data_IF_233317829692
#
_entry.id   IF_233317829692
#
_cell.length_a   1.000
_cell.length_b   1.000
_cell.length_c   1.000
_cell.angle_alpha   90.00
_cell.angle_beta   90.00
_cell.angle_gamma   90.00
#
_symmetry.space_group_name_H-M   'P 1'
#
loop_
_entity.id
_entity.type
_entity.pdbx_description
1 polymer ?
#
# COMPACT_ATOMS: atom_id res chain seq x y z
N UNK A 1 23.14 -11.70 10.45
CA UNK A 1 22.51 -13.32 10.64
C UNK A 1 21.29 -13.37 11.86
N UNK A 2 20.65 -14.19 11.49
CA UNK A 2 19.38 -14.56 12.54
C UNK A 2 18.23 -14.54 12.16
N UNK A 3 18.02 -14.40 11.13
CA UNK A 3 16.63 -14.34 10.61
C UNK A 3 16.10 -15.71 9.96
N UNK A 4 17.54 -16.17 9.62
CA UNK A 4 16.89 -17.66 8.67
C UNK A 4 17.13 -18.82 9.30
N UNK A 5 18.12 -18.84 10.89
CA UNK A 5 18.23 -19.58 12.20
C UNK A 5 16.63 -19.32 13.15
N UNK A 6 15.43 -19.15 12.53
CA UNK A 6 14.39 -18.91 13.30
C UNK A 6 13.69 -19.83 12.41
N UNK A 7 13.90 -20.27 11.72
CA UNK A 7 12.69 -21.28 9.99
C UNK A 7 13.17 -22.94 10.38
N UNK A 8 14.66 -22.60 11.08
CA UNK A 8 14.93 -23.94 11.18
C UNK A 8 14.68 -25.14 12.06
N UNK A 9 13.87 -24.78 13.30
CA UNK A 9 14.05 -25.03 14.36
C UNK A 9 11.98 -25.89 14.30
N UNK A 10 11.62 -25.37 13.63
CA UNK A 10 9.77 -26.45 13.43
C UNK A 10 10.18 -27.71 12.97
N UNK A 11 9.93 -28.23 13.85
CA UNK A 11 9.77 -29.99 13.66
C UNK A 11 8.10 -30.21 13.16
N UNK A 12 8.27 -30.85 11.77
CA UNK A 12 7.06 -30.96 11.24
C UNK A 12 6.75 -32.58 11.12
N UNK A 13 5.12 -32.74 11.88
CA UNK A 13 5.19 -33.88 12.10
C UNK A 13 4.05 -34.83 10.95
N UNK A 14 3.41 -33.62 10.21
CA UNK A 14 2.35 -33.77 9.73
C UNK A 14 2.50 -33.09 8.22
N UNK A 15 1.96 -33.30 7.20
CA UNK A 15 1.65 -32.54 6.02
C UNK A 15 1.21 -31.17 6.15
N UNK A 16 0.10 -31.05 7.31
CA UNK A 16 -0.31 -29.89 7.35
C UNK A 16 0.04 -29.01 8.23
N UNK A 17 1.26 -28.91 8.67
CA UNK A 17 1.96 -28.40 9.60
C UNK A 17 2.93 -27.67 8.57
N UNK A 18 3.03 -28.28 7.45
CA UNK A 18 4.11 -27.99 6.34
C UNK A 18 3.39 -26.64 5.25
N UNK A 19 2.01 -27.30 5.60
CA UNK A 19 0.92 -26.19 4.60
C UNK A 19 0.94 -25.07 5.42
N UNK A 20 1.07 -25.07 6.63
CA UNK A 20 0.91 -23.96 7.76
C UNK A 20 2.37 -23.02 7.55
N UNK A 21 3.41 -23.93 7.48
CA UNK A 21 4.96 -22.86 7.43
C UNK A 21 5.08 -22.54 6.43
N UNK A 22 4.35 -22.84 5.33
CA UNK A 22 4.73 -22.31 3.75
C UNK A 22 3.52 -20.80 3.37
N UNK A 23 2.54 -21.21 3.85
CA UNK A 23 1.67 -19.41 4.29
C UNK A 23 2.50 -19.16 4.87
N UNK A 24 2.48 -19.11 6.52
CA UNK A 24 3.42 -17.78 7.38
C UNK A 24 4.41 -17.32 6.89
N UNK A 25 5.07 -18.14 5.80
CA UNK A 25 6.34 -17.71 4.68
C UNK A 25 6.18 -16.94 3.70
N UNK A 26 4.74 -17.02 3.04
CA UNK A 26 4.47 -16.22 2.03
C UNK A 26 3.53 -15.08 2.68
N UNK A 27 2.65 -15.27 3.95
CA UNK A 27 2.77 -13.90 4.70
C UNK A 27 3.70 -12.99 4.74
N UNK A 28 4.47 -13.40 5.30
CA UNK A 28 5.89 -12.64 6.02
C UNK A 28 6.33 -12.38 4.85
N UNK A 29 6.04 -13.09 3.65
CA UNK A 29 7.20 -12.21 2.00
C UNK A 29 6.14 -11.00 1.75
N UNK A 30 4.46 -11.34 1.92
CA UNK A 30 3.81 -10.68 1.05
C UNK A 30 3.68 -9.47 2.04
N UNK A 31 3.80 -9.25 3.60
CA UNK A 31 4.10 -7.95 4.13
C UNK A 31 5.24 -7.14 4.07
N UNK A 32 6.29 -7.54 3.13
CA UNK A 32 7.34 -6.88 2.72
C UNK A 32 6.76 -5.93 1.69
N UNK A 33 5.67 -6.19 0.81
CA UNK A 33 5.45 -5.37 -0.21
C UNK A 33 4.46 -4.70 0.22
N UNK A 34 4.22 -2.95 0.32
CA UNK A 34 3.46 -2.39 0.57
C UNK A 34 2.27 -1.70 -0.81
N UNK A 35 1.94 -1.82 -0.63
CA UNK A 35 0.61 -1.02 -1.91
C UNK A 35 0.32 0.04 -1.44
N UNK A 36 0.83 1.49 -1.98
CA UNK A 36 0.23 2.51 -1.61
C UNK A 36 -0.36 3.04 -2.53
N UNK A 37 -2.16 2.97 -2.56
CA UNK A 37 -2.78 3.42 -1.92
C UNK A 37 -3.52 5.07 -1.89
N UNK A 38 -3.36 5.76 -3.04
CA UNK A 38 -3.48 7.83 -2.79
C UNK A 38 -4.52 8.15 -4.10
N UNK A 39 -5.13 9.18 -3.78
CA UNK A 39 -5.13 9.96 -5.10
C UNK A 39 -5.56 11.54 -4.44
N UNK A 40 -4.96 12.32 -4.53
CA UNK A 40 -5.30 14.23 -4.37
C UNK A 40 -5.43 15.12 -5.64
N UNK A 41 -6.53 15.48 -6.11
CA UNK A 41 -6.59 16.25 -7.15
C UNK A 41 -6.75 17.92 -6.44
N UNK A 42 -6.99 17.41 -4.59
CA UNK A 42 -6.82 18.94 -3.85
C UNK A 42 -5.94 18.64 -2.34
N UNK A 43 -5.23 18.93 -1.85
CA UNK A 43 -3.94 18.50 -0.74
C UNK A 43 -4.98 19.24 0.61
N UNK A 44 -6.01 19.94 0.67
CA UNK A 44 -6.48 20.49 1.64
C UNK A 44 -5.87 21.29 2.86
N UNK A 45 -5.39 21.34 3.86
CA UNK A 45 -4.64 22.19 4.56
C UNK A 45 -3.13 22.10 4.48
N UNK A 46 -3.06 20.07 3.94
CA UNK A 46 -1.72 20.19 3.73
C UNK A 46 -0.80 20.81 2.57
N UNK A 47 -1.57 21.06 1.74
CA UNK A 47 -0.97 22.23 0.57
C UNK A 47 0.01 20.97 -0.73
N UNK A 48 0.16 21.52 -1.65
CA UNK A 48 0.81 20.39 -2.87
C UNK A 48 2.24 20.37 -2.07
N UNK A 49 3.20 21.16 -1.88
CA UNK A 49 4.54 21.32 -1.73
C UNK A 49 4.89 20.21 -0.22
N UNK A 50 4.05 20.30 0.56
CA UNK A 50 4.56 19.77 1.72
C UNK A 50 3.51 18.40 1.80
N UNK A 51 2.41 17.81 0.76
CA UNK A 51 1.96 16.89 0.48
C UNK A 51 2.97 15.76 -0.33
N UNK A 52 3.44 16.38 -1.36
CA UNK A 52 4.50 15.74 -2.58
C UNK A 52 5.65 15.54 -1.40
N UNK A 53 6.21 16.86 -0.72
CA UNK A 53 7.30 15.94 0.12
C UNK A 53 7.17 15.35 1.25
N UNK A 54 5.79 14.90 2.05
CA UNK A 54 5.62 14.23 3.04
C UNK A 54 5.87 12.10 1.86
N UNK A 55 4.51 12.09 0.94
CA UNK A 55 4.82 11.51 0.15
C UNK A 55 6.56 10.71 -0.47
N UNK A 56 6.88 12.20 -0.75
CA UNK A 56 8.56 11.34 -1.20
C UNK A 56 8.89 10.71 -0.34
N UNK A 57 9.36 11.30 0.83
CA UNK A 57 10.35 10.81 2.08
C UNK A 57 9.05 9.52 2.97
N UNK A 58 7.94 9.62 2.58
CA UNK A 58 7.67 8.31 3.46
C UNK A 58 7.68 6.90 2.35
N UNK A 59 7.87 7.39 0.47
CA UNK A 59 8.44 6.08 -0.58
C UNK A 59 10.02 5.92 0.11
N UNK A 60 10.86 7.03 0.12
CA UNK A 60 12.04 7.07 0.25
C UNK A 60 12.70 5.93 1.57
N UNK A 61 11.66 6.55 2.98
CA UNK A 61 11.94 5.80 3.87
C UNK A 61 11.34 4.11 4.08
N UNK A 62 10.73 4.01 3.25
CA UNK A 62 10.00 2.49 3.45
C UNK A 62 10.76 1.85 2.29
N UNK A 63 11.90 2.48 1.05
CA UNK A 63 13.00 1.37 0.36
C UNK A 63 13.82 1.34 1.32
N UNK A 64 14.26 2.12 2.24
CA UNK A 64 15.22 2.60 3.72
C UNK A 64 15.46 1.48 4.70
N UNK A 65 13.68 1.38 5.00
CA UNK A 65 13.92 -0.10 5.72
C UNK A 65 13.38 -1.35 5.20
N UNK A 66 14.01 -1.67 3.94
CA UNK A 66 13.99 -2.77 2.75
C UNK A 66 12.54 -3.11 2.93
N UNK A 67 11.63 -2.73 2.72
CA UNK A 67 10.29 -2.58 2.22
C UNK A 67 10.25 -2.19 0.54
N UNK A 68 9.34 -3.42 -0.25
CA UNK A 68 9.03 -3.07 -1.51
C UNK A 68 7.93 -2.02 -1.83
N UNK A 69 7.62 -1.38 -2.44
CA UNK A 69 6.43 -0.06 -3.05
C UNK A 69 5.92 -0.91 -4.26
N UNK A 70 4.64 -1.00 -4.18
CA UNK A 70 3.76 -1.44 -4.99
C UNK A 70 2.54 -0.30 -5.07
N UNK A 71 2.78 -0.01 -6.17
CA UNK A 71 2.03 1.31 -7.24
C UNK A 71 0.97 1.53 -8.37
N UNK A 72 -0.22 1.84 -8.27
CA UNK A 72 -1.02 2.27 -9.06
C UNK A 72 -0.82 3.03 -9.87
N UNK A 73 0.20 3.94 -9.71
CA UNK A 73 0.41 5.52 -10.03
C UNK A 73 -0.89 6.72 -9.98
N UNK A 74 -1.09 6.93 -8.62
CA UNK A 74 -2.32 7.45 -7.86
C UNK A 74 -2.21 8.61 -8.35
N UNK A 75 -3.40 9.55 -9.05
CA UNK A 75 -3.03 11.00 -9.28
C UNK A 75 -2.84 11.86 -8.09
N UNK A 76 -2.13 12.88 -8.35
CA UNK A 76 -1.10 13.76 -7.49
C UNK A 76 -0.50 13.17 -6.66
N UNK A 77 -0.81 12.05 -6.38
CA UNK A 77 0.47 11.79 -5.34
C UNK A 77 1.87 10.40 -6.12
N UNK A 78 1.24 9.84 -7.40
CA UNK A 78 2.49 8.60 -7.93
C UNK A 78 3.53 9.27 -8.22
N UNK A 79 3.68 10.57 -8.63
CA UNK A 79 5.27 10.91 -8.99
C UNK A 79 6.13 11.07 -7.97
N UNK A 80 5.11 11.42 -6.67
CA UNK A 80 5.91 11.71 -5.32
C UNK A 80 6.34 10.32 -4.83
N UNK A 81 5.87 9.55 -4.87
CA UNK A 81 6.05 7.93 -4.90
C UNK A 81 7.54 7.42 -5.74
N UNK A 82 7.03 8.04 -6.85
CA UNK A 82 8.37 6.87 -7.65
C UNK A 82 9.29 8.00 -6.99
N UNK A 83 9.56 9.42 -7.13
CA UNK A 83 10.73 9.98 -6.94
C UNK A 83 11.30 9.48 -5.76
N UNK A 84 10.38 9.17 -4.72
CA UNK A 84 10.88 9.00 -3.18
C UNK A 84 11.82 8.08 -3.09
N UNK A 85 11.30 7.02 -4.03
CA UNK A 85 11.85 5.49 -3.74
C UNK A 85 12.98 5.08 -4.34
N UNK A 86 12.45 5.96 -6.45
CA UNK A 86 13.87 5.91 -7.09
C UNK A 86 15.29 6.49 -6.37
N UNK A 87 14.89 7.60 -5.51
CA UNK A 87 15.81 8.22 -4.88
C UNK A 87 16.80 7.68 -3.95
N UNK A 88 16.62 6.77 -3.28
CA UNK A 88 16.93 5.59 -2.54
C UNK A 88 17.51 4.37 -3.47
N UNK A 89 16.83 3.86 -4.15
CA UNK A 89 17.38 2.90 -5.16
C UNK A 89 18.40 3.33 -5.79
N UNK A 90 18.48 4.40 -6.53
CA UNK A 90 19.59 4.78 -7.05
C UNK A 90 20.83 5.28 -6.75
N UNK A 91 20.53 5.98 -5.22
CA UNK A 91 21.37 6.28 -3.67
C UNK A 91 22.63 5.05 -3.62
N UNK A 92 21.41 3.88 -3.65
CA UNK A 92 22.13 3.08 -2.99
C UNK A 92 22.07 1.84 -3.58
N UNK A 93 22.52 1.45 -5.08
CA UNK A 93 22.59 0.56 -6.55
C UNK A 93 22.94 -1.40 -5.48
N UNK A 94 23.76 -0.99 -5.00
CA UNK A 94 24.40 -2.20 -4.21
C UNK A 94 23.73 -3.18 -3.01
N UNK A 95 22.66 -1.94 -2.41
CA UNK A 95 21.42 -2.63 -1.46
C UNK A 95 20.29 -2.65 -1.97
N UNK A 96 19.41 -1.66 -2.95
CA UNK A 96 18.33 -2.15 -3.34
C UNK A 96 17.76 -2.01 -4.85
N UNK A 97 17.41 -2.48 -5.35
CA UNK A 97 16.90 -2.93 -6.99
C UNK A 97 15.70 -2.35 -7.48
N UNK A 98 15.55 -2.35 -8.82
CA UNK A 98 14.64 -1.81 -9.19
C UNK A 98 13.19 -2.51 -9.12
N UNK A 99 13.19 -3.92 -8.94
CA UNK A 99 12.30 -4.49 -8.41
C UNK A 99 11.51 -3.72 -6.72
N UNK A 100 12.19 -3.46 -6.47
CA UNK A 100 11.50 -2.79 -5.28
C UNK A 100 11.05 -1.65 -5.27
N UNK A 101 11.09 -0.99 -6.48
CA UNK A 101 9.63 -0.32 -7.00
C UNK A 101 8.43 -1.15 -8.25
N UNK A 102 7.13 -1.84 -7.77
CA UNK A 102 6.36 -2.39 -8.54
C UNK A 102 5.18 -1.25 -8.97
N UNK A 103 5.14 -1.05 -10.15
CA UNK A 103 4.82 0.07 -10.94
C UNK A 103 3.93 -0.46 -11.87
N UNK A 104 2.36 -0.59 -11.67
CA UNK A 104 1.34 -0.63 -12.51
C UNK A 104 0.43 -0.28 -12.57
N UNK A 105 0.41 0.95 -13.68
CA UNK A 105 -0.34 2.26 -14.08
C UNK A 105 -1.52 1.47 -14.61
N UNK A 106 -2.62 2.07 -14.37
CA UNK A 106 -3.74 1.75 -14.84
C UNK A 106 -4.15 2.03 -16.17
N UNK A 107 -4.69 1.49 -17.14
CA UNK A 107 -4.72 1.36 -19.02
C UNK A 107 -5.70 2.64 -18.98
N UNK A 108 -5.42 4.02 -19.39
CA UNK A 108 -6.30 5.06 -19.52
C UNK A 108 -7.60 4.63 -20.99
N UNK A 109 -6.77 3.64 -21.62
CA UNK A 109 -8.30 3.64 -23.07
C UNK A 109 -8.85 2.21 -22.95
N UNK A 110 -8.81 1.33 -22.06
CA UNK A 110 -9.59 0.09 -21.85
C UNK A 110 -10.75 0.90 -20.83
N UNK A 111 -11.85 0.73 -21.81
CA UNK A 111 -13.34 0.60 -20.88
C UNK A 111 -13.52 -0.53 -20.26
N UNK A 112 -14.42 -0.08 -19.36
CA UNK A 112 -15.16 -1.36 -18.33
C UNK A 112 -14.88 -1.63 -16.79
N UNK A 113 -15.65 -1.59 -16.14
CA UNK A 113 -15.58 -1.40 -14.91
C UNK A 113 -15.24 -2.94 -14.52
N UNK A 114 -15.39 -4.01 -14.83
CA UNK A 114 -14.76 -5.18 -14.22
C UNK A 114 -13.20 -5.17 -14.67
N UNK A 115 -12.68 -4.66 -16.03
CA UNK A 115 -11.50 -4.76 -16.36
C UNK A 115 -10.52 -3.84 -14.96
N UNK A 116 -11.27 -2.67 -14.76
CA UNK A 116 -10.10 -1.67 -13.41
C UNK A 116 -10.02 -2.75 -12.00
N UNK A 117 -11.40 -3.35 -11.89
CA UNK A 117 -11.53 -4.28 -10.98
C UNK A 117 -10.84 -5.17 -10.30
N UNK A 118 -10.42 -5.93 -11.81
CA UNK A 118 -9.54 -7.15 -11.66
C UNK A 118 -7.94 -6.35 -11.71
N UNK A 119 -7.82 -5.64 -12.46
CA UNK A 119 -6.32 -4.71 -12.22
C UNK A 119 -5.93 -4.23 -11.02
N UNK A 120 -7.20 -4.22 -10.26
CA UNK A 120 -6.62 -3.75 -8.53
C UNK A 120 -6.87 -4.98 -7.44
N UNK A 121 -6.99 -6.11 -8.32
CA UNK A 121 -7.15 -7.26 -7.19
C UNK A 121 -5.50 -7.47 -7.47
N UNK A 122 -5.26 -7.85 -9.30
CA UNK A 122 -4.01 -8.20 -9.50
C UNK A 122 -2.67 -7.12 -8.94
N UNK A 123 -3.04 -5.90 -8.60
CA UNK A 123 -1.89 -5.09 -8.29
C UNK A 123 -1.90 -5.21 -6.65
N UNK A 124 -3.51 -5.51 -6.17
CA UNK A 124 -3.36 -5.44 -4.38
C UNK A 124 -2.14 -6.89 -4.08
N UNK A 125 -2.63 -8.11 -4.87
CA UNK A 125 -1.75 -9.50 -4.43
C UNK A 125 -0.90 -9.52 -3.93
N UNK A 126 -0.39 -8.26 -4.99
CA UNK A 126 1.44 -8.58 -4.88
C UNK A 126 1.59 -8.06 -3.16
N UNK A 127 1.03 -7.68 -2.37
CA UNK A 127 1.39 -6.83 -0.88
C UNK A 127 0.26 -7.52 -0.13
N UNK A 128 1.43 -7.42 1.14
CA UNK A 128 0.70 -7.88 2.28
C UNK A 128 0.38 -6.62 3.60
N UNK A 129 0.67 -5.42 2.74
CA UNK A 129 0.43 -4.33 3.90
C UNK A 129 -0.30 -3.10 2.44
N UNK A 130 -1.40 -2.52 2.93
CA UNK A 130 -2.02 -0.91 2.24
C UNK A 130 -1.90 -0.45 3.15
N UNK A 131 -1.50 0.79 2.04
CA UNK A 131 -0.84 1.96 2.76
C UNK A 131 -2.32 3.05 2.43
N UNK A 132 -2.96 4.06 2.76
CA UNK A 132 -4.22 4.79 2.20
C UNK A 132 -3.19 6.17 2.45
N UNK A 133 -3.37 6.85 1.41
CA UNK A 133 -3.30 8.17 2.01
C UNK A 133 -3.94 9.28 0.90
N UNK A 134 -5.20 10.70 1.40
CA UNK A 134 -5.66 11.68 1.07
C UNK A 134 -6.89 10.77 0.41
N UNK A 135 -7.40 10.50 -1.05
CA UNK A 135 -8.35 10.06 -1.83
C UNK A 135 -10.03 11.06 -1.95
N UNK A 136 -9.27 11.81 -2.77
CA UNK A 136 -10.01 12.59 -3.29
C UNK A 136 -9.54 12.75 -5.01
N UNK A 137 -11.45 12.76 -5.54
CA UNK A 137 -10.81 13.48 -7.04
C UNK A 137 -12.04 14.32 -7.41
N UNK A 138 -12.29 14.33 -9.04
CA UNK A 138 -13.03 15.69 -9.24
C UNK A 138 -14.01 14.67 -9.73
N UNK A 139 -15.34 14.85 -9.80
CA UNK A 139 -16.46 14.67 -10.17
C UNK A 139 -16.97 14.92 -11.80
N UNK A 140 -18.05 14.12 -12.46
CA UNK A 140 -17.83 15.41 -13.90
C UNK A 140 -18.31 16.52 -13.88
N UNK A 141 -18.68 16.98 -12.88
CA UNK A 141 -19.15 18.42 -12.38
C UNK A 141 -17.95 19.69 -11.61
N UNK A 142 -16.71 18.62 -12.09
CA UNK A 142 -15.47 19.48 -11.51
C UNK A 142 -15.76 19.85 -9.59
N UNK A 143 -16.12 19.03 -9.38
CA UNK A 143 -16.70 18.72 -7.59
C UNK A 143 -15.67 18.05 -7.10
N UNK A 144 -14.67 18.30 -6.34
CA UNK A 144 -14.35 17.34 -5.30
C UNK A 144 -15.02 16.52 -4.42
N UNK A 145 -14.84 14.83 -4.98
CA UNK A 145 -15.41 13.91 -3.77
C UNK A 145 -14.65 12.77 -3.87
N UNK A 146 -14.87 12.23 -2.61
CA UNK A 146 -13.99 10.74 -2.04
C UNK A 146 -13.92 9.95 -3.11
N UNK A 147 -12.46 9.50 -3.21
CA UNK A 147 -12.47 8.43 -4.24
C UNK A 147 -12.93 7.13 -4.74
N UNK A 148 -14.11 7.11 -5.07
CA UNK A 148 -14.40 5.65 -5.37
C UNK A 148 -13.16 4.51 -5.71
N UNK A 149 -12.44 4.38 -6.00
CA UNK A 149 -11.39 3.59 -6.37
C UNK A 149 -10.85 3.40 -5.27
N UNK A 150 -10.33 4.22 -4.36
CA UNK A 150 -9.77 4.00 -2.95
C UNK A 150 -10.50 3.40 -2.25
N UNK A 151 -11.81 3.40 -2.20
CA UNK A 151 -13.01 2.33 -1.54
C UNK A 151 -13.21 1.23 -1.56
N UNK A 152 -12.84 1.32 -3.44
CA UNK A 152 -12.60 -0.47 -4.02
C UNK A 152 -11.23 -1.21 -3.75
N UNK A 153 -10.06 -0.56 -3.57
CA UNK A 153 -9.34 -1.21 -3.30
C UNK A 153 -8.92 -0.96 -1.50
N UNK A 154 -9.63 -0.56 -0.82
CA UNK A 154 -9.54 -0.82 0.93
C UNK A 154 -10.44 -2.40 0.47
N UNK A 155 -11.81 -1.94 0.50
CA UNK A 155 -12.35 -3.38 0.40
C UNK A 155 -11.51 -4.60 -0.36
N UNK A 156 -11.14 -4.75 -1.29
CA UNK A 156 -10.35 -5.69 -2.03
C UNK A 156 -8.86 -5.93 -0.86
N UNK A 157 -8.30 -4.94 -0.40
CA UNK A 157 -7.04 -5.15 0.68
C UNK A 157 -7.89 -5.81 1.94
N UNK A 158 -8.87 -5.51 2.00
CA UNK A 158 -9.53 -6.39 3.58
C UNK A 158 -10.07 -7.27 3.07
N UNK A 159 -10.86 -7.81 2.31
CA UNK A 159 -10.81 -9.49 2.05
C UNK A 159 -9.73 -10.09 1.41
N UNK A 160 -9.06 -9.95 1.21
CA UNK A 160 -7.60 -10.39 0.91
C UNK A 160 -6.51 -10.31 2.33
N UNK A 161 -7.04 -9.92 3.24
CA UNK A 161 -6.18 -9.85 4.92
C UNK A 161 -4.96 -9.25 4.81
N UNK A 162 -4.95 -7.81 3.87
CA UNK A 162 -3.84 -7.16 4.24
C UNK A 162 -3.95 -6.53 5.74
N UNK A 163 -2.86 -5.88 5.82
CA UNK A 163 -2.37 -5.23 6.82
C UNK A 163 -3.12 -3.66 6.57
N UNK A 164 -4.06 -3.32 7.04
CA UNK A 164 -4.37 -1.58 6.31
C UNK A 164 -4.18 -0.39 7.10
N UNK A 165 -3.45 0.16 6.58
CA UNK A 165 -2.53 1.42 7.67
C UNK A 165 -3.21 2.77 6.96
N UNK A 166 -4.43 3.02 6.97
CA UNK A 166 -4.61 4.46 6.85
C UNK A 166 -4.30 5.76 7.43
N UNK A 167 -3.53 6.68 6.51
CA UNK A 167 -3.04 7.61 7.25
C UNK A 167 -4.02 8.61 7.33
N UNK A 168 -5.28 8.59 8.35
CA UNK A 168 -5.96 9.60 8.19
C UNK A 168 -5.92 11.09 8.69
N UNK A 169 -4.69 11.62 8.71
CA UNK A 169 -4.04 12.77 9.26
C UNK A 169 -4.49 13.55 7.74
N UNK A 170 -4.34 12.72 6.67
CA UNK A 170 -4.08 13.19 5.30
C UNK A 170 -5.70 13.67 5.11
N UNK A 171 -6.78 13.29 5.88
CA UNK A 171 -7.85 13.67 5.40
C UNK A 171 -8.87 13.07 4.05
N UNK A 172 -9.83 13.27 3.68
CA UNK A 172 -10.71 12.46 2.20
C UNK A 172 -11.12 11.10 3.25
N UNK A 173 -11.04 10.44 1.84
CA UNK A 173 -11.32 8.68 2.27
C UNK A 173 -10.64 8.33 3.13
N UNK A 174 -9.26 9.06 3.51
CA UNK A 174 -8.44 7.86 4.09
C UNK A 174 -8.53 8.39 5.62
N UNK A 175 -9.19 9.60 6.37
CA UNK A 175 -9.74 9.47 7.30
C UNK A 175 -10.89 9.18 7.26
N UNK A 176 -11.99 8.53 6.70
CA UNK A 176 -12.47 7.83 7.05
C UNK A 176 -12.77 5.90 6.95
N UNK A 177 -11.53 6.06 6.46
CA UNK A 177 -11.06 4.42 6.69
C UNK A 177 -10.20 4.03 7.48
N UNK A 178 -9.48 5.26 8.45
CA UNK A 178 -9.08 5.65 9.77
C UNK A 178 -10.16 5.45 10.93
N UNK A 179 -11.07 6.09 10.60
CA UNK A 179 -12.09 5.95 11.53
C UNK A 179 -13.14 4.46 11.41
N UNK A 180 -12.87 3.92 10.21
CA UNK A 180 -13.93 2.80 10.22
C UNK A 180 -12.87 1.64 10.87
N UNK A 181 -11.46 1.50 10.48
CA UNK A 181 -10.73 0.58 11.42
C UNK A 181 -10.56 0.62 12.94
N UNK A 182 -10.24 2.22 13.41
CA UNK A 182 -10.37 2.27 15.35
C UNK A 182 -11.21 1.89 15.43
N UNK A 183 -12.84 1.46 15.41
CA UNK A 183 -13.97 1.29 15.36
C UNK A 183 -14.17 0.15 15.63
N UNK A 184 -13.31 -0.82 14.45
CA UNK A 184 -13.17 -1.88 14.16
C UNK A 184 -11.92 -3.15 15.41
N UNK A 185 -11.27 -2.17 15.65
CA UNK A 185 -9.97 -2.87 15.89
C UNK A 185 -9.40 -2.23 17.35
N UNK A 186 -10.20 -1.60 17.92
CA UNK A 186 -9.83 -0.87 19.30
C UNK A 186 -9.51 -2.06 20.38
N UNK A 187 -9.55 -3.19 20.45
CA UNK A 187 -8.92 -4.36 21.14
C UNK A 187 -7.86 -5.33 20.55
N UNK A 188 -7.46 -4.66 19.00
CA UNK A 188 -6.11 -5.65 18.13
C UNK A 188 -4.76 -5.00 18.86
N UNK A 189 -4.55 -6.18 19.33
CA UNK A 189 -2.68 -5.59 19.91
C UNK A 189 -1.68 -5.26 18.73
N UNK A 190 -2.30 -5.43 17.38
CA UNK A 190 -1.14 -4.62 15.86
C UNK A 190 -1.79 -3.16 16.57
N UNK A 191 -2.84 -2.70 16.83
CA UNK A 191 -3.20 -1.47 16.35
C UNK A 191 -3.16 -0.64 17.74
N UNK A 192 -2.86 -1.71 19.04
CA UNK A 192 -2.66 -0.98 20.01
C UNK A 192 -1.13 -0.19 20.23
N UNK A 193 -0.85 1.37 20.81
CA UNK A 193 0.08 1.94 20.39
C UNK A 193 0.43 2.07 22.09
#
# INVERSE_FOLDING_TARGET
GNQAELYMEKFVDNYDDITKILEEIELKYKRRNIFISGAAHEYGDWGREKTEKFVHDLSKKLITNNYKIVSGFGLGIGSAVISGALSEICSNPYKYSKDDLILRPFPQNLQGKEYWTQNRKDLISYSGIALFVFGNKKDEKEKIVLSTGMREEFEIAKENNLLLVPIGATGYISEEFYKELENSYKDCELYKK
#
